data_IF_761767109244
#
_entry.id   IF_761767109244
#
_cell.length_a   1.000
_cell.length_b   1.000
_cell.length_c   1.000
_cell.angle_alpha   90.00
_cell.angle_beta   90.00
_cell.angle_gamma   90.00
#
_symmetry.space_group_name_H-M   'P 1'
#
loop_
_entity.id
_entity.type
_entity.pdbx_description
1 polymer ?
#
# COMPACT_ATOMS: atom_id res chain seq x y z
N UNK A 1 1.40 -17.43 -3.10
CA UNK A 1 1.27 -16.38 -2.24
C UNK A 1 0.52 -15.18 -3.32
N UNK A 2 0.23 -15.10 -2.36
CA UNK A 2 -1.23 -14.01 -3.00
C UNK A 2 -0.27 -12.33 -3.80
N UNK A 3 -0.70 -12.15 -4.90
CA UNK A 3 -0.20 -10.68 -5.46
C UNK A 3 -1.09 -9.10 -5.13
N UNK A 4 -0.35 -8.41 -4.57
CA UNK A 4 -0.88 -6.90 -3.92
C UNK A 4 0.04 -6.05 -5.23
N UNK A 5 -0.66 -4.92 -4.77
CA UNK A 5 -0.27 -3.68 -5.56
C UNK A 5 -0.16 -2.90 -4.22
N UNK A 6 0.90 -1.98 -3.93
CA UNK A 6 1.05 -0.85 -2.97
C UNK A 6 1.65 0.08 -4.14
N UNK A 7 0.19 0.83 -3.67
CA UNK A 7 0.46 2.49 -4.47
C UNK A 7 0.94 3.76 -3.37
N UNK A 8 1.87 4.09 -4.24
CA UNK A 8 2.30 5.41 -2.96
C UNK A 8 1.81 6.78 -3.37
N UNK A 9 0.68 7.53 -2.57
CA UNK A 9 0.29 8.88 -2.94
C UNK A 9 0.76 9.99 -2.53
N UNK A 10 0.50 10.98 -3.30
CA UNK A 10 0.36 11.94 -2.89
C UNK A 10 0.32 12.82 -1.71
N UNK A 11 0.80 13.21 -0.92
CA UNK A 11 -0.10 13.95 0.88
C UNK A 11 -0.86 14.73 -0.10
N UNK A 12 -0.97 15.87 -0.86
CA UNK A 12 -1.03 17.11 -1.30
C UNK A 12 -1.98 16.93 -2.00
N UNK A 13 -2.48 16.37 -2.92
CA UNK A 13 -3.34 15.92 -3.91
C UNK A 13 -3.83 15.00 -4.26
N UNK A 14 -3.61 13.28 -3.20
CA UNK A 14 -3.91 12.49 -2.84
C UNK A 14 -3.97 11.22 -4.05
N UNK A 15 -2.69 11.99 -5.59
CA UNK A 15 -2.29 11.17 -6.45
C UNK A 15 -2.12 9.90 -6.55
N UNK A 16 -2.00 9.13 -7.16
CA UNK A 16 -0.81 7.95 -7.34
C UNK A 16 -0.06 8.49 -7.64
N UNK A 17 1.44 8.74 -7.00
CA UNK A 17 2.64 8.93 -7.35
C UNK A 17 3.86 7.48 -7.98
N UNK A 18 3.40 6.77 -7.33
CA UNK A 18 4.39 5.39 -7.33
C UNK A 18 3.71 3.92 -7.27
N UNK A 19 3.85 2.82 -7.46
CA UNK A 19 3.32 1.68 -7.53
C UNK A 19 4.23 0.71 -7.67
N UNK A 20 4.02 -0.20 -6.69
CA UNK A 20 5.14 -1.50 -6.66
C UNK A 20 4.02 -2.55 -6.63
N UNK A 21 4.76 -4.24 -6.62
CA UNK A 21 4.62 -4.99 -6.44
C UNK A 21 4.67 -5.67 -5.03
N UNK A 22 3.86 -6.17 -4.39
CA UNK A 22 3.94 -6.70 -3.17
C UNK A 22 3.25 -8.66 -3.39
N UNK A 23 4.13 -9.31 -2.18
CA UNK A 23 3.81 -10.53 -2.50
C UNK A 23 3.65 -10.80 -0.97
N UNK A 24 2.44 -11.53 -0.77
CA UNK A 24 1.75 -11.62 0.97
C UNK A 24 1.36 -13.04 0.67
N UNK A 25 1.07 -13.68 1.79
CA UNK A 25 0.47 -14.61 2.40
C UNK A 25 -1.48 -14.48 2.36
N UNK A 26 -1.82 -13.13 2.98
CA UNK A 26 -2.61 -13.05 2.83
C UNK A 26 -3.09 -11.52 3.27
N UNK A 27 -4.50 -10.67 3.66
CA UNK A 27 -4.22 -9.71 3.39
C UNK A 27 -3.32 -8.64 4.66
N UNK A 28 -3.35 -9.68 6.05
CA UNK A 28 -2.51 -8.74 7.11
C UNK A 28 -0.95 -8.76 6.90
N UNK A 29 -0.67 -9.47 6.63
CA UNK A 29 0.51 -9.42 6.00
C UNK A 29 0.83 -8.69 4.95
N UNK A 30 0.16 -8.93 3.88
CA UNK A 30 0.35 -7.25 2.84
C UNK A 30 0.05 -5.90 3.55
N UNK A 31 -0.69 -5.91 4.55
CA UNK A 31 -0.71 -4.51 5.49
C UNK A 31 0.35 -4.22 6.16
N UNK A 32 1.23 -5.56 6.87
CA UNK A 32 2.14 -5.33 7.84
C UNK A 32 3.45 -4.83 6.78
N UNK A 33 3.69 -5.60 5.81
CA UNK A 33 4.49 -5.54 4.87
C UNK A 33 4.66 -3.72 4.51
N UNK A 34 3.44 -3.17 4.27
CA UNK A 34 3.09 -1.91 3.87
C UNK A 34 3.53 -1.24 4.96
N UNK A 35 2.80 -1.40 6.04
CA UNK A 35 3.18 -0.27 7.06
C UNK A 35 4.94 -0.43 7.46
N UNK A 36 5.77 -1.49 6.86
CA UNK A 36 6.95 -1.79 7.13
C UNK A 36 7.31 -0.38 6.20
N UNK A 37 7.39 0.18 5.47
CA UNK A 37 7.91 0.55 4.15
C UNK A 37 8.12 1.98 4.69
N UNK A 38 9.08 2.42 5.03
CA UNK A 38 9.55 4.13 5.60
C UNK A 38 9.23 4.96 4.48
N UNK A 39 9.05 4.17 3.29
CA UNK A 39 8.64 5.60 1.93
C UNK A 39 7.39 6.07 1.83
N UNK A 40 6.97 5.66 2.83
CA UNK A 40 5.21 5.51 2.10
C UNK A 40 4.69 6.33 3.31
N UNK A 41 4.31 7.50 3.49
CA UNK A 41 3.51 8.65 4.05
C UNK A 41 1.72 8.15 4.26
N UNK A 42 1.69 7.87 2.50
CA UNK A 42 0.09 7.58 2.67
C UNK A 42 0.48 7.03 1.33
N UNK A 43 0.06 5.21 1.65
CA UNK A 43 -0.10 4.30 0.83
C UNK A 43 -1.60 3.52 0.77
N UNK A 44 -1.52 2.97 -0.21
CA UNK A 44 -2.88 1.73 -0.29
C UNK A 44 -2.63 0.88 -0.79
N UNK A 45 -2.84 -0.14 -0.68
CA UNK A 45 -2.86 -1.65 -0.67
C UNK A 45 -3.57 -2.35 -1.43
N UNK A 46 -3.70 -2.91 -3.11
CA UNK A 46 -4.62 -3.59 -3.54
C UNK A 46 -4.46 -4.92 -3.84
N UNK A 47 -5.39 -6.02 -4.51
CA UNK A 47 -5.29 -7.02 -5.04
C UNK A 47 -6.13 -7.30 -5.88
N UNK A 48 -5.65 -6.81 -6.93
CA UNK A 48 -6.33 -6.87 -8.48
C UNK A 48 -7.15 -5.69 -8.41
N UNK A 49 -8.27 -5.67 -8.96
CA UNK A 49 -9.34 -4.68 -8.35
C UNK A 49 -10.22 -4.12 -7.56
N UNK A 50 -9.60 -5.19 -6.11
CA UNK A 50 -9.64 -5.09 -4.94
C UNK A 50 -9.22 -3.98 -3.69
N UNK A 51 -9.43 -3.02 -3.06
CA UNK A 51 -8.80 -2.32 -2.11
C UNK A 51 -8.40 -2.91 -1.33
N UNK A 52 -7.56 -3.45 -0.47
CA UNK A 52 -7.01 -4.33 1.02
C UNK A 52 -6.86 -3.29 1.65
N UNK A 53 -6.67 -2.10 2.12
CA UNK A 53 -6.40 -1.41 2.90
C UNK A 53 -5.66 0.26 2.39
N UNK A 54 -5.28 1.00 3.35
CA UNK A 54 -5.01 2.26 3.33
C UNK A 54 -4.04 2.50 4.38
N UNK A 55 -2.63 2.97 4.30
CA UNK A 55 -2.04 3.52 5.56
C UNK A 55 -1.93 5.06 5.04
N UNK A 56 -2.18 5.36 6.54
CA UNK A 56 -2.23 6.75 6.70
C UNK A 56 -0.33 7.33 7.55
N UNK A 57 0.05 8.09 7.80
CA UNK A 57 1.28 8.47 8.70
C UNK A 57 0.79 9.81 8.75
N UNK A 58 0.06 10.74 9.93
CA UNK A 58 0.44 11.62 10.15
C UNK A 58 0.97 11.74 11.59
N UNK A 59 2.17 12.65 11.22
CA UNK A 59 3.14 13.57 12.43
C UNK A 59 2.62 14.21 13.20
#
# INVERSE_FOLDING_TARGET
MTHYRLYKLDERSGRIVKGKDLEAANNDQAMAKAEADDECPVCEVWEGVNKVGSIERTD
#
